data_IF_925248631102
#
_entry.id   IF_925248631102
#
_cell.length_a   1.000
_cell.length_b   1.000
_cell.length_c   1.000
_cell.angle_alpha   90.00
_cell.angle_beta   90.00
_cell.angle_gamma   90.00
#
_symmetry.space_group_name_H-M   'P 1'
#
loop_
_entity.id
_entity.type
_entity.pdbx_description
1 polymer ?
#
# COMPACT_ATOMS: atom_id res chain seq x y z
N UNK A 1 -23.58 54.77 50.43
CA UNK A 1 -22.39 54.38 50.58
C UNK A 1 -22.01 56.12 49.81
N UNK A 2 -20.68 56.52 50.72
CA UNK A 2 -20.39 58.22 51.00
C UNK A 2 -18.87 58.01 50.95
N UNK A 3 -18.39 56.95 50.90
CA UNK A 3 -16.53 57.12 51.60
C UNK A 3 -15.78 57.01 50.35
N UNK A 4 -16.19 56.62 49.31
CA UNK A 4 -15.33 56.93 47.94
C UNK A 4 -14.73 58.27 47.17
N UNK A 5 -16.01 59.33 47.91
CA UNK A 5 -15.80 60.44 47.30
C UNK A 5 -14.17 61.59 47.49
N UNK A 6 -12.65 60.82 48.18
CA UNK A 6 -12.18 61.30 49.26
C UNK A 6 -10.74 61.39 48.52
N UNK A 7 -10.83 60.10 47.38
CA UNK A 7 -9.70 59.16 46.79
C UNK A 7 -9.68 59.90 44.75
N UNK A 8 -10.31 61.05 44.87
CA UNK A 8 -10.20 61.58 43.32
C UNK A 8 -9.12 62.36 43.39
N UNK A 9 -7.65 62.43 43.38
CA UNK A 9 -7.15 63.66 43.35
C UNK A 9 -7.19 64.47 42.00
N UNK A 10 -8.08 64.12 40.88
CA UNK A 10 -8.57 65.01 40.14
C UNK A 10 -9.92 65.11 39.92
N UNK A 11 -10.48 66.81 40.65
CA UNK A 11 -11.91 66.31 40.21
C UNK A 11 -12.07 66.08 38.66
N UNK A 12 -13.34 65.14 38.86
CA UNK A 12 -13.51 65.19 37.16
C UNK A 12 -14.06 66.23 36.77
N UNK A 13 -13.99 66.85 35.61
CA UNK A 13 -14.87 68.11 35.49
C UNK A 13 -16.29 67.82 35.65
N UNK A 14 -16.84 68.82 35.38
CA UNK A 14 -17.94 68.78 35.88
C UNK A 14 -18.84 68.51 34.22
N UNK A 15 -19.76 67.28 34.91
CA UNK A 15 -20.64 66.72 33.67
C UNK A 15 -20.97 67.82 32.77
N UNK A 16 -21.35 68.52 33.06
CA UNK A 16 -21.57 69.99 32.35
C UNK A 16 -20.36 70.14 31.37
N UNK A 17 -19.84 70.25 31.61
CA UNK A 17 -18.02 71.20 30.97
C UNK A 17 -18.07 69.39 29.82
N UNK A 18 -17.49 68.52 30.37
CA UNK A 18 -17.13 67.30 29.26
C UNK A 18 -18.46 67.42 28.32
N UNK A 19 -19.80 67.15 28.63
CA UNK A 19 -21.12 67.71 27.93
C UNK A 19 -21.06 69.15 26.71
N UNK A 20 -20.33 70.10 27.17
CA UNK A 20 -20.25 70.76 25.90
C UNK A 20 -18.78 71.08 25.27
N UNK A 21 -17.76 70.20 26.16
CA UNK A 21 -16.73 70.41 25.06
C UNK A 21 -16.73 69.35 24.33
N UNK A 22 -17.44 68.05 24.44
CA UNK A 22 -18.25 66.90 23.85
C UNK A 22 -19.27 66.72 22.53
N UNK A 23 -19.07 67.49 21.57
CA UNK A 23 -19.18 67.94 20.29
C UNK A 23 -20.10 66.48 19.57
N UNK A 24 -20.95 66.06 20.20
CA UNK A 24 -21.79 64.73 19.16
C UNK A 24 -21.91 65.24 18.07
N UNK A 25 -21.30 64.66 17.16
CA UNK A 25 -21.35 64.50 15.68
C UNK A 25 -21.72 63.58 15.24
N UNK A 26 -22.98 63.86 14.18
CA UNK A 26 -23.50 62.07 13.51
C UNK A 26 -21.85 61.48 12.94
N UNK A 27 -21.24 62.21 12.15
CA UNK A 27 -19.83 61.88 11.16
C UNK A 27 -19.22 61.61 12.22
N UNK A 28 -18.58 61.87 13.22
CA UNK A 28 -17.72 61.11 14.04
C UNK A 28 -18.06 59.77 14.78
N UNK A 29 -19.21 59.59 15.31
CA UNK A 29 -19.83 58.29 15.25
C UNK A 29 -19.51 56.87 14.22
N UNK A 30 -19.97 57.29 12.61
CA UNK A 30 -19.80 57.23 11.62
C UNK A 30 -18.38 56.79 11.51
N UNK A 31 -17.55 57.55 11.56
CA UNK A 31 -15.94 57.27 11.64
C UNK A 31 -15.38 56.29 12.45
N UNK A 32 -16.36 56.38 14.19
CA UNK A 32 -15.92 55.49 15.12
C UNK A 32 -16.64 53.94 14.70
N UNK A 33 -17.34 54.37 14.31
CA UNK A 33 -18.02 52.43 13.70
C UNK A 33 -17.21 51.93 12.63
N UNK A 34 -16.76 52.92 11.94
CA UNK A 34 -15.92 52.49 10.75
C UNK A 34 -14.73 51.72 11.37
N UNK A 35 -13.68 52.51 12.52
CA UNK A 35 -12.81 52.39 12.77
C UNK A 35 -13.02 50.93 13.87
N UNK A 36 -13.89 50.61 13.96
CA UNK A 36 -14.11 49.77 14.71
C UNK A 36 -14.20 47.99 14.40
N UNK A 37 -14.93 48.65 13.01
CA UNK A 37 -15.23 47.24 12.21
C UNK A 37 -13.83 47.19 11.40
N UNK A 38 -13.00 48.01 10.92
CA UNK A 38 -11.77 47.86 10.38
C UNK A 38 -10.50 47.04 11.36
N UNK A 39 -11.10 47.34 12.64
CA UNK A 39 -9.94 46.53 13.67
C UNK A 39 -10.82 45.28 13.97
N UNK A 40 -11.82 44.82 14.18
CA UNK A 40 -12.75 43.83 14.26
C UNK A 40 -12.32 43.04 12.98
N UNK A 41 -11.93 43.20 11.81
CA UNK A 41 -11.72 42.47 10.57
C UNK A 41 -10.46 42.12 10.78
N UNK A 42 -9.72 42.89 11.26
CA UNK A 42 -7.97 42.86 11.13
C UNK A 42 -7.53 41.76 12.11
N UNK A 43 -8.17 41.80 13.71
CA UNK A 43 -8.15 41.10 14.41
C UNK A 43 -8.54 39.61 13.82
N UNK A 44 -9.87 39.49 13.47
CA UNK A 44 -9.87 38.08 13.00
C UNK A 44 -8.80 37.48 11.90
N UNK A 45 -8.63 38.54 10.90
CA UNK A 45 -7.54 37.79 10.05
C UNK A 45 -6.64 37.38 10.98
N UNK A 46 -5.92 37.87 11.48
CA UNK A 46 -4.57 37.94 12.36
C UNK A 46 -4.78 36.62 13.00
N UNK A 47 -5.84 36.23 14.30
CA UNK A 47 -6.45 35.23 14.79
C UNK A 47 -6.22 33.96 13.83
N UNK A 48 -6.94 34.31 12.48
CA UNK A 48 -7.14 33.54 11.52
C UNK A 48 -6.01 32.39 11.31
N UNK A 49 -4.95 33.94 10.90
CA UNK A 49 -3.51 33.26 10.47
C UNK A 49 -2.82 32.31 11.78
N UNK A 50 -2.56 33.32 12.71
CA UNK A 50 -2.28 32.18 13.81
C UNK A 50 -2.38 30.58 14.32
N UNK A 51 -4.11 30.28 13.91
CA UNK A 51 -4.60 29.16 13.89
C UNK A 51 -4.17 28.38 12.56
N UNK A 52 -3.64 28.94 11.51
CA UNK A 52 -2.73 28.33 10.26
C UNK A 52 -1.73 27.68 11.01
N UNK A 53 -1.95 25.94 11.19
CA UNK A 53 -0.70 25.16 10.78
C UNK A 53 0.42 25.65 9.58
N UNK A 54 1.53 25.78 10.06
CA UNK A 54 2.60 25.98 9.17
C UNK A 54 3.36 24.88 9.37
N UNK A 55 4.05 24.02 8.64
CA UNK A 55 4.66 22.75 8.87
C UNK A 55 5.75 22.78 8.44
N UNK A 56 6.34 23.14 9.53
CA UNK A 56 8.07 23.32 9.20
C UNK A 56 8.66 21.55 9.19
N UNK A 57 9.70 22.02 7.64
CA UNK A 57 10.37 20.65 7.91
C UNK A 57 11.66 20.91 8.22
N UNK A 58 12.43 20.70 9.83
CA UNK A 58 13.62 20.49 9.98
C UNK A 58 14.36 19.10 9.20
N UNK A 59 15.60 19.30 9.31
CA UNK A 59 16.54 18.04 8.98
C UNK A 59 17.35 18.03 10.72
N UNK A 60 17.32 16.70 10.90
CA UNK A 60 18.10 16.28 11.62
C UNK A 60 19.09 14.66 11.82
N UNK A 61 19.90 14.95 12.15
CA UNK A 61 21.09 13.91 11.92
C UNK A 61 21.10 12.80 12.90
N UNK A 62 20.43 11.51 11.80
CA UNK A 62 20.18 10.38 12.69
C UNK A 62 21.27 9.84 13.49
N UNK A 63 21.77 9.85 14.68
CA UNK A 63 22.81 9.14 15.07
C UNK A 63 23.15 7.73 15.10
N UNK A 64 21.78 6.99 15.09
CA UNK A 64 21.52 5.41 15.13
C UNK A 64 22.17 5.47 13.32
N UNK A 65 23.04 4.56 12.97
CA UNK A 65 23.56 4.51 11.60
C UNK A 65 23.09 2.87 12.10
N UNK A 66 22.52 2.25 11.15
CA UNK A 66 22.56 0.97 11.40
C UNK A 66 20.97 0.05 11.63
N UNK A 67 20.09 -0.40 11.29
CA UNK A 67 18.55 -0.78 11.84
C UNK A 67 18.26 -1.48 10.92
N UNK A 68 17.21 -2.14 11.21
CA UNK A 68 16.18 -3.55 10.12
C UNK A 68 14.54 -2.09 9.72
N UNK A 69 15.02 -1.81 8.38
CA UNK A 69 13.94 -1.42 8.03
C UNK A 69 12.45 -2.44 7.46
N UNK A 70 11.57 -2.38 7.73
CA UNK A 70 10.67 -3.37 7.65
C UNK A 70 9.95 -2.56 6.41
N UNK A 71 10.16 -2.67 5.17
CA UNK A 71 9.22 -2.05 4.09
C UNK A 71 8.08 -3.14 3.29
N UNK A 72 6.97 -2.42 3.59
CA UNK A 72 5.97 -3.30 3.34
C UNK A 72 4.97 -2.85 2.21
N UNK A 73 5.50 -3.35 0.64
CA UNK A 73 4.76 -3.03 -0.57
C UNK A 73 3.87 -3.70 -0.81
N UNK A 74 2.65 -2.86 -0.99
CA UNK A 74 1.46 -3.18 -1.61
C UNK A 74 0.84 -2.73 -3.06
N UNK A 75 1.09 -3.38 -4.30
CA UNK A 75 0.82 -3.05 -5.85
C UNK A 75 -0.29 -3.91 -6.11
N UNK A 76 -0.95 -3.10 -7.12
CA UNK A 76 -1.99 -3.80 -7.83
C UNK A 76 -1.42 -3.62 -9.37
N UNK A 77 -1.78 -4.83 -10.12
CA UNK A 77 -1.67 -4.81 -11.24
C UNK A 77 -2.50 -5.11 -12.18
N UNK A 78 -3.19 -3.73 -12.68
CA UNK A 78 -4.32 -4.19 -13.57
C UNK A 78 -4.65 -5.16 -15.11
N UNK A 79 -3.36 -5.43 -15.45
CA UNK A 79 -3.42 -6.10 -16.84
C UNK A 79 -2.38 -6.97 -17.16
N UNK A 80 -1.76 -7.60 -15.64
CA UNK A 80 -1.35 -8.82 -15.71
C UNK A 80 -1.24 -10.06 -14.87
N UNK A 81 -1.65 -11.23 -15.61
CA UNK A 81 -2.22 -12.16 -14.50
C UNK A 81 -0.98 -12.14 -13.25
N UNK A 82 -1.68 -12.68 -12.23
CA UNK A 82 -0.85 -13.29 -10.82
C UNK A 82 0.40 -14.06 -11.23
N UNK A 83 0.34 -15.20 -12.09
CA UNK A 83 0.95 -16.29 -12.67
C UNK A 83 2.82 -15.83 -12.92
N UNK A 84 2.50 -14.47 -13.61
CA UNK A 84 3.43 -14.29 -14.80
C UNK A 84 4.55 -13.11 -13.30
N UNK A 85 3.82 -12.43 -12.74
CA UNK A 85 4.75 -11.35 -12.00
C UNK A 85 5.74 -12.25 -11.04
N UNK A 86 6.77 -11.65 -11.22
CA UNK A 86 7.83 -12.02 -9.63
C UNK A 86 8.29 -10.90 -9.30
N UNK A 87 9.00 -10.69 -7.90
CA UNK A 87 8.96 -9.72 -7.29
C UNK A 87 10.65 -9.83 -6.65
N UNK A 88 11.50 -9.53 -6.91
CA UNK A 88 12.89 -8.95 -6.62
C UNK A 88 13.53 -7.86 -6.30
N UNK A 89 13.74 -7.70 -4.98
CA UNK A 89 14.52 -6.41 -4.17
C UNK A 89 15.90 -6.45 -4.22
N UNK A 90 16.54 -5.42 -4.51
CA UNK A 90 18.30 -5.14 -4.82
C UNK A 90 18.50 -4.26 -4.32
N UNK A 91 19.14 -3.82 -3.26
CA UNK A 91 20.20 -2.77 -2.98
C UNK A 91 20.72 -1.82 -3.89
N UNK A 92 21.15 -0.62 -3.63
CA UNK A 92 21.84 0.37 -4.12
C UNK A 92 23.70 -0.26 -4.36
N UNK A 93 24.12 -1.40 -3.78
CA UNK A 93 25.32 -2.04 -3.73
C UNK A 93 25.30 -3.26 -4.55
N UNK A 94 23.57 -3.03 -5.49
CA UNK A 94 23.47 -3.88 -6.18
C UNK A 94 23.32 -6.08 -5.69
N UNK A 95 23.39 -5.94 -4.36
CA UNK A 95 22.96 -7.31 -4.05
C UNK A 95 21.40 -7.27 -3.63
N UNK A 96 21.11 -8.64 -4.35
CA UNK A 96 19.17 -8.97 -3.77
C UNK A 96 19.46 -9.51 -2.46
N UNK A 97 18.15 -8.69 -1.92
CA UNK A 97 17.36 -8.88 -0.94
C UNK A 97 17.06 -10.41 -0.44
N UNK A 98 17.72 -11.36 0.20
CA UNK A 98 17.25 -12.36 1.02
C UNK A 98 15.73 -12.83 0.88
N UNK A 99 15.00 -13.76 0.36
CA UNK A 99 13.89 -13.99 1.67
C UNK A 99 12.48 -13.54 0.71
N UNK A 100 12.59 -11.78 0.10
CA UNK A 100 11.70 -11.89 -0.90
C UNK A 100 10.68 -12.61 -1.56
N UNK A 101 11.45 -13.26 -2.12
CA UNK A 101 10.40 -14.68 -2.72
C UNK A 101 9.20 -15.42 -2.15
N UNK A 102 9.73 -15.52 -0.44
CA UNK A 102 8.67 -16.44 0.48
C UNK A 102 8.01 -15.37 0.96
N UNK A 103 8.39 -14.25 1.39
CA UNK A 103 7.50 -12.94 1.96
C UNK A 103 6.40 -12.42 1.12
N UNK A 104 6.83 -12.64 -0.11
CA UNK A 104 5.58 -12.33 -1.22
C UNK A 104 4.06 -12.97 -1.38
N UNK A 105 3.48 -12.89 -1.36
CA UNK A 105 1.88 -13.00 -0.95
C UNK A 105 1.44 -12.27 -2.51
N UNK A 106 0.63 -13.25 -3.51
CA UNK A 106 0.11 -13.34 -5.01
C UNK A 106 -1.54 -13.30 -4.61
N UNK A 107 -2.32 -12.20 -5.06
CA UNK A 107 -3.94 -12.63 -4.98
C UNK A 107 -4.32 -11.86 -5.76
N UNK A 108 -5.66 -13.02 -6.16
CA UNK A 108 -6.12 -12.78 -7.23
C UNK A 108 -7.04 -11.84 -6.81
N UNK A 109 -7.66 -10.40 -7.41
CA UNK A 109 -8.42 -9.37 -6.65
C UNK A 109 -9.46 -9.02 -7.85
N UNK A 110 -10.81 -8.95 -7.98
CA UNK A 110 -11.98 -8.31 -8.61
C UNK A 110 -11.27 -6.81 -9.29
N UNK A 111 -11.44 -6.62 -10.05
CA UNK A 111 -11.16 -5.51 -10.75
C UNK A 111 -12.15 -4.29 -10.56
N UNK A 112 -13.36 -4.22 -10.24
CA UNK A 112 -14.12 -3.30 -9.60
C UNK A 112 -14.18 -2.87 -8.15
N UNK A 113 -14.05 -4.37 -7.27
CA UNK A 113 -14.05 -4.49 -5.70
C UNK A 113 -12.92 -4.76 -4.53
N UNK A 114 -11.88 -4.67 -5.37
CA UNK A 114 -10.38 -5.27 -5.03
C UNK A 114 -10.64 -6.17 -3.89
N UNK A 115 -11.72 -6.62 -3.93
CA UNK A 115 -12.04 -8.05 -2.79
C UNK A 115 -10.92 -9.62 -3.54
N UNK A 116 -10.66 -10.16 -2.86
CA UNK A 116 -9.52 -11.11 -3.27
C UNK A 116 -10.62 -12.71 -3.75
N UNK A 117 -10.51 -12.67 -5.30
CA UNK A 117 -11.28 -13.67 -5.50
C UNK A 117 -10.65 -15.34 -5.37
N UNK A 118 -9.07 -15.29 -5.26
CA UNK A 118 -8.51 -16.34 -4.68
C UNK A 118 -7.32 -16.12 -3.79
N UNK A 119 -7.40 -17.70 -3.00
CA UNK A 119 -6.72 -17.52 -1.59
C UNK A 119 -5.20 -16.98 -1.96
N UNK A 120 -4.49 -16.64 -1.08
CA UNK A 120 -3.65 -15.97 -1.11
C UNK A 120 -2.28 -17.17 -1.04
N UNK A 121 -1.42 -17.30 -2.09
CA UNK A 121 -0.31 -17.99 -3.03
C UNK A 121 1.06 -16.91 -2.78
N UNK A 122 1.78 -17.89 -2.33
CA UNK A 122 3.16 -18.04 -1.91
C UNK A 122 3.88 -17.67 -3.25
N UNK A 123 4.77 -16.97 -3.27
CA UNK A 123 5.75 -16.79 -4.64
C UNK A 123 6.32 -18.00 -4.99
N UNK A 124 7.03 -18.61 -4.20
CA UNK A 124 7.74 -19.94 -4.42
C UNK A 124 7.47 -21.31 -3.03
N UNK A 125 7.08 -22.33 -3.52
CA UNK A 125 7.61 -23.45 -2.26
C UNK A 125 8.30 -23.80 -3.37
N UNK A 126 9.46 -23.70 -2.52
CA UNK A 126 11.09 -23.84 -3.23
C UNK A 126 11.21 -25.64 -2.76
N UNK A 127 10.66 -26.34 -2.01
CA UNK A 127 10.47 -27.50 -1.33
C UNK A 127 10.09 -28.44 -2.43
N UNK A 128 9.36 -28.04 -3.48
CA UNK A 128 8.94 -28.82 -4.71
C UNK A 128 9.98 -29.02 -5.52
N UNK A 129 11.32 -29.58 -5.32
CA UNK A 129 12.32 -30.34 -6.33
C UNK A 129 12.13 -30.31 -7.42
N UNK A 130 12.12 -29.85 -8.80
CA UNK A 130 11.95 -30.26 -9.96
C UNK A 130 12.23 -32.00 -9.69
N UNK A 131 10.97 -32.74 -9.89
CA UNK A 131 11.71 -34.40 -9.96
C UNK A 131 11.55 -34.93 -11.40
N UNK A 132 12.99 -35.03 -11.73
CA UNK A 132 13.14 -36.03 -12.92
C UNK A 132 12.39 -37.01 -12.35
N UNK A 133 12.03 -37.87 -13.87
CA UNK A 133 11.38 -38.79 -13.67
C UNK A 133 12.77 -39.82 -13.23
N UNK A 134 12.63 -40.56 -12.15
CA UNK A 134 13.94 -41.80 -11.78
C UNK A 134 13.43 -43.33 -12.01
N UNK A 135 14.71 -43.39 -12.50
CA UNK A 135 14.21 -45.21 -13.22
C UNK A 135 14.55 -46.12 -11.84
N UNK A 136 13.77 -47.34 -11.78
CA UNK A 136 13.50 -48.00 -10.86
C UNK A 136 15.09 -48.73 -9.99
N UNK A 137 16.05 -48.24 -10.68
CA UNK A 137 17.59 -48.42 -10.75
C UNK A 137 18.37 -47.27 -9.80
N UNK A 138 17.46 -45.57 -9.52
CA UNK A 138 17.53 -44.22 -9.28
C UNK A 138 18.20 -43.64 -10.09
N UNK A 139 18.47 -43.99 -11.29
CA UNK A 139 19.18 -42.87 -11.95
C UNK A 139 18.48 -41.96 -12.71
N UNK A 140 18.97 -40.79 -13.03
CA UNK A 140 18.08 -39.97 -13.93
C UNK A 140 17.69 -40.16 -15.25
N UNK A 141 16.66 -39.83 -16.15
CA UNK A 141 16.80 -40.64 -16.81
C UNK A 141 16.95 -39.09 -18.21
N UNK A 142 17.75 -38.82 -18.88
CA UNK A 142 18.14 -37.60 -19.46
C UNK A 142 17.22 -37.55 -20.40
N UNK A 143 16.36 -36.35 -21.07
CA UNK A 143 14.75 -35.82 -21.24
C UNK A 143 13.47 -36.44 -21.28
N UNK A 144 13.57 -36.99 -20.02
CA UNK A 144 12.52 -37.81 -18.96
C UNK A 144 11.77 -36.93 -18.01
N UNK A 145 10.64 -35.31 -18.42
CA UNK A 145 10.02 -35.22 -17.27
C UNK A 145 9.33 -35.73 -16.86
N UNK A 146 8.84 -35.73 -14.95
CA UNK A 146 8.47 -36.56 -14.47
C UNK A 146 7.06 -35.97 -14.62
N UNK A 147 6.09 -36.86 -13.89
CA UNK A 147 4.56 -37.14 -13.63
C UNK A 147 4.49 -36.83 -12.15
N UNK A 148 5.29 -36.29 -11.41
CA UNK A 148 5.28 -35.86 -9.88
C UNK A 148 4.58 -36.53 -9.10
N UNK A 149 5.19 -37.98 -9.52
CA UNK A 149 4.73 -39.38 -8.50
C UNK A 149 3.29 -39.91 -8.83
N UNK A 150 3.10 -39.60 -9.75
CA UNK A 150 1.82 -40.02 -11.16
C UNK A 150 1.90 -41.29 -11.67
N UNK A 151 3.67 -41.40 -11.93
CA UNK A 151 3.84 -42.12 -13.00
C UNK A 151 2.82 -43.55 -12.92
N UNK A 152 2.28 -44.17 -14.29
CA UNK A 152 1.53 -45.02 -14.02
C UNK A 152 2.40 -46.60 -13.98
N UNK A 153 4.38 -46.38 -14.47
CA UNK A 153 4.86 -47.44 -14.14
C UNK A 153 6.47 -47.00 -14.07
N UNK A 154 7.29 -47.64 -13.12
CA UNK A 154 8.53 -46.75 -12.18
C UNK A 154 9.36 -46.30 -13.46
N UNK A 155 9.76 -45.14 -14.01
CA UNK A 155 10.13 -44.86 -15.19
C UNK A 155 9.71 -44.20 -16.14
N UNK A 156 8.17 -43.91 -16.13
CA UNK A 156 7.04 -43.66 -17.32
C UNK A 156 7.24 -42.15 -17.53
N UNK A 157 8.01 -41.46 -18.44
CA UNK A 157 7.69 -39.79 -18.77
C UNK A 157 6.45 -39.23 -19.09
N UNK A 158 6.38 -38.09 -18.57
CA UNK A 158 5.00 -37.20 -18.60
C UNK A 158 5.67 -36.19 -19.82
N UNK A 159 5.30 -36.20 -21.10
CA UNK A 159 5.99 -34.52 -21.82
C UNK A 159 5.34 -33.98 -21.98
N UNK A 160 3.83 -33.85 -22.28
CA UNK A 160 2.79 -33.31 -21.75
C UNK A 160 1.81 -32.38 -20.83
N UNK A 161 0.84 -31.59 -20.47
CA UNK A 161 0.17 -31.44 -19.68
C UNK A 161 -0.97 -32.51 -19.42
N UNK A 162 -1.44 -32.89 -20.93
CA UNK A 162 -2.35 -33.95 -20.80
C UNK A 162 -1.41 -35.11 -20.79
N UNK A 163 -0.39 -35.42 -20.12
CA UNK A 163 0.01 -36.76 -19.85
C UNK A 163 0.34 -36.37 -18.41
N UNK A 164 0.08 -35.68 -17.86
CA UNK A 164 0.23 -35.30 -16.33
C UNK A 164 -1.10 -35.59 -15.52
N UNK A 165 -1.96 -34.95 -16.33
CA UNK A 165 -3.29 -34.87 -15.92
C UNK A 165 -3.92 -36.37 -16.30
N UNK A 166 -3.62 -36.67 -17.46
CA UNK A 166 -3.64 -38.52 -17.40
C UNK A 166 -3.39 -39.43 -16.44
N UNK A 167 -1.87 -39.31 -16.04
CA UNK A 167 -1.37 -40.25 -14.94
C UNK A 167 -1.91 -39.66 -13.93
N UNK A 168 -2.60 -38.37 -13.32
CA UNK A 168 -3.35 -38.31 -12.03
C UNK A 168 -4.63 -38.47 -12.39
N UNK A 169 -5.38 -38.86 -13.24
CA UNK A 169 -6.84 -39.07 -13.46
C UNK A 169 -6.74 -40.72 -13.03
N UNK A 170 -5.68 -41.51 -13.10
CA UNK A 170 -5.06 -42.83 -13.48
C UNK A 170 -5.41 -43.08 -12.01
N UNK A 171 -4.75 -42.42 -10.98
CA UNK A 171 -4.09 -42.33 -10.08
C UNK A 171 -5.10 -42.12 -8.84
N UNK A 172 -6.32 -40.85 -9.81
CA UNK A 172 -7.47 -40.87 -8.75
C UNK A 172 -6.70 -39.30 -8.12
N UNK A 173 -6.35 -38.49 -8.43
CA UNK A 173 -6.01 -37.80 -7.51
C UNK A 173 -6.65 -36.51 -8.66
N UNK A 174 -6.45 -34.94 -7.22
CA UNK A 174 -6.92 -34.07 -7.89
C UNK A 174 -6.10 -33.18 -8.42
N UNK A 175 -6.59 -33.20 -9.97
CA UNK A 175 -4.77 -32.09 -10.55
C UNK A 175 -5.61 -30.35 -10.54
N UNK A 176 -4.86 -29.75 -10.07
CA UNK A 176 -4.86 -28.47 -10.37
C UNK A 176 -4.61 -27.30 -11.37
N UNK A 177 -5.19 -27.37 -12.35
CA UNK A 177 -4.13 -26.70 -13.56
C UNK A 177 -3.73 -25.25 -13.26
N UNK A 178 -4.05 -24.76 -11.84
CA UNK A 178 -3.07 -23.26 -11.85
C UNK A 178 -2.44 -23.69 -10.80
N UNK A 179 -1.92 -25.07 -10.62
CA UNK A 179 -0.53 -25.43 -9.83
C UNK A 179 0.66 -24.97 -10.21
N UNK A 180 1.54 -23.94 -10.21
CA UNK A 180 2.78 -23.68 -11.03
C UNK A 180 3.79 -24.40 -10.72
N UNK A 181 3.90 -25.78 -10.00
CA UNK A 181 4.83 -27.38 -9.81
C UNK A 181 5.05 -27.63 -11.02
N UNK A 182 3.82 -27.73 -12.09
CA UNK A 182 3.78 -28.72 -13.44
C UNK A 182 4.20 -27.79 -14.75
N UNK A 183 5.83 -28.09 -14.85
CA UNK A 183 6.64 -27.39 -15.82
C UNK A 183 5.69 -27.26 -16.98
N UNK A 184 5.26 -28.54 -17.48
CA UNK A 184 4.61 -28.95 -18.84
C UNK A 184 2.82 -28.54 -18.95
N UNK A 185 2.62 -27.84 -18.12
CA UNK A 185 1.29 -26.90 -18.15
C UNK A 185 1.78 -25.37 -18.42
N UNK A 186 3.13 -25.21 -18.44
CA UNK A 186 3.14 -23.84 -18.29
C UNK A 186 3.05 -22.88 -19.41
N UNK A 187 2.77 -23.28 -20.23
CA UNK A 187 1.79 -23.03 -22.07
C UNK A 187 0.54 -22.76 -21.97
N UNK A 188 -0.19 -23.55 -21.49
CA UNK A 188 -1.63 -23.49 -21.22
C UNK A 188 -1.88 -22.63 -20.35
N UNK A 189 -1.17 -22.89 -19.15
CA UNK A 189 -1.26 -21.73 -17.82
C UNK A 189 -1.65 -20.29 -18.74
N UNK A 190 -0.57 -20.24 -19.29
CA UNK A 190 -0.29 -18.75 -20.02
C UNK A 190 -1.35 -18.43 -20.81
N UNK A 191 -1.77 -19.33 -21.89
CA UNK A 191 -2.73 -18.94 -22.81
C UNK A 191 -4.43 -18.62 -21.96
N UNK A 192 -4.20 -19.20 -20.57
CA UNK A 192 -5.59 -18.77 -19.93
C UNK A 192 -5.38 -17.61 -19.28
N UNK A 193 -4.22 -17.88 -18.85
CA UNK A 193 -3.67 -16.38 -18.18
C UNK A 193 -4.52 -15.01 -19.49
N UNK A 194 -3.74 -14.97 -20.54
CA UNK A 194 -3.98 -14.14 -20.96
C UNK A 194 -5.55 -13.94 -21.77
N UNK A 195 -6.26 -14.97 -22.18
CA UNK A 195 -7.37 -15.19 -22.14
C UNK A 195 -8.63 -14.57 -20.95
N UNK A 196 -7.80 -14.41 -19.78
CA UNK A 196 -8.95 -13.84 -18.85
C UNK A 196 -8.58 -12.88 -18.22
N UNK A 197 -6.88 -12.17 -18.85
CA UNK A 197 -6.84 -11.07 -18.68
C UNK A 197 -7.54 -9.81 -19.41
N UNK A 198 -8.34 -10.47 -20.97
CA UNK A 198 -8.91 -9.95 -21.66
C UNK A 198 -10.28 -9.64 -21.68
N UNK A 199 -10.87 -10.32 -20.46
CA UNK A 199 -12.22 -10.58 -20.29
C UNK A 199 -11.91 -9.16 -18.80
N UNK A 200 -11.72 -8.61 -18.70
CA UNK A 200 -11.17 -7.71 -17.52
C UNK A 200 -11.90 -7.50 -16.49
N UNK A 201 -11.83 -9.05 -15.95
CA UNK A 201 -12.39 -9.59 -14.39
C UNK A 201 -11.65 -9.64 -13.26
N UNK A 202 -10.07 -10.17 -13.48
CA UNK A 202 -9.17 -10.05 -12.50
C UNK A 202 -7.84 -9.39 -12.71
N UNK A 203 -7.41 -8.60 -11.70
CA UNK A 203 -6.53 -7.95 -11.23
C UNK A 203 -5.27 -8.66 -10.48
N UNK A 204 -3.67 -8.64 -10.36
CA UNK A 204 -2.98 -9.12 -9.56
C UNK A 204 -2.80 -7.73 -8.29
N UNK A 205 -3.24 -8.74 -7.12
CA UNK A 205 -2.74 -7.99 -6.10
C UNK A 205 -1.07 -8.88 -5.77
N UNK A 206 -0.42 -7.71 -5.24
CA UNK A 206 1.26 -8.29 -4.91
C UNK A 206 1.20 -7.25 -3.48
N UNK A 207 1.71 -8.04 -2.70
CA UNK A 207 2.15 -7.50 -1.42
C UNK A 207 3.07 -8.48 -0.58
N UNK A 208 4.30 -7.98 -0.56
CA UNK A 208 5.44 -7.93 0.03
C UNK A 208 6.12 -7.20 1.13
N UNK A 209 6.96 -7.91 1.76
CA UNK A 209 7.63 -7.60 3.06
C UNK A 209 9.42 -7.59 2.85
N UNK A 210 9.56 -6.77 3.35
CA UNK A 210 11.33 -6.31 2.56
C UNK A 210 11.81 -6.23 4.22
N UNK A 211 13.03 -6.98 4.41
CA UNK A 211 13.42 -7.23 5.69
C UNK A 211 15.05 -6.48 5.62
N UNK A 212 15.25 -5.42 4.71
CA UNK A 212 16.57 -4.63 5.07
C UNK A 212 17.59 -4.33 6.02
#
# INVERSE_FOLDING_TARGET
MRWLGQLDVFPKFDTKFEQDARQRTAVGGIFSLISLLIIAVLVIGEVRYFFSTVEQHEMYVDPDLGGTMEITVNITFPRVPCDLITADAIDAFGTFAEGVERDTVKSRVAASTLEKISEARPLVDEKKKITKALDPSGAEKENCPSCYGAEPEPGACCHTCEDVRRAYSLRRWVFNEDDISVEQCAEERLRKAATLSSQGGAICLLITKLHG
#
